data_IF_182900459366
#
_entry.id   IF_182900459366
#
_cell.length_a   1.000
_cell.length_b   1.000
_cell.length_c   1.000
_cell.angle_alpha   90.00
_cell.angle_beta   90.00
_cell.angle_gamma   90.00
#
_symmetry.space_group_name_H-M   'P 1'
#
loop_
_entity.id
_entity.type
_entity.pdbx_description
1 polymer ?
#
# COMPACT_ATOMS: atom_id res chain seq x y z
N UNK A 1 51.98 -28.09 5.67
CA UNK A 1 50.56 -28.11 5.73
C UNK A 1 49.81 -28.70 5.23
N UNK A 2 48.64 -29.55 5.45
CA UNK A 2 47.82 -30.70 4.64
C UNK A 2 46.88 -29.90 4.62
N UNK A 3 46.37 -29.58 3.49
CA UNK A 3 45.26 -29.38 3.10
C UNK A 3 44.02 -30.43 3.36
N UNK A 4 43.44 -29.98 4.80
CA UNK A 4 42.52 -30.37 5.22
C UNK A 4 41.36 -30.50 4.05
N UNK A 5 41.20 -31.90 3.85
CA UNK A 5 40.47 -32.25 2.84
C UNK A 5 38.89 -31.97 3.04
N UNK A 6 38.25 -30.40 2.41
CA UNK A 6 37.37 -30.15 3.37
C UNK A 6 36.08 -31.12 2.26
N UNK A 7 34.89 -31.83 3.10
CA UNK A 7 34.42 -32.74 2.99
C UNK A 7 33.17 -32.19 1.91
N UNK A 8 33.61 -32.65 0.68
CA UNK A 8 32.95 -31.83 -0.85
C UNK A 8 31.53 -32.93 -0.87
N UNK A 9 30.59 -32.10 -0.24
CA UNK A 9 29.04 -32.14 -0.13
C UNK A 9 28.72 -32.90 -1.66
N UNK A 10 27.89 -33.62 -1.67
CA UNK A 10 27.76 -34.41 -2.51
C UNK A 10 26.80 -33.93 -3.99
N UNK A 11 27.26 -33.36 -5.28
CA UNK A 11 26.83 -32.53 -5.95
C UNK A 11 24.95 -32.83 -5.84
N UNK A 12 24.36 -33.87 -5.48
CA UNK A 12 22.57 -33.97 -5.72
C UNK A 12 22.33 -32.92 -4.43
N UNK A 13 23.36 -32.99 -3.29
CA UNK A 13 22.66 -32.40 -2.12
C UNK A 13 23.14 -31.05 -1.90
N UNK A 14 24.29 -30.26 -2.74
CA UNK A 14 24.79 -29.06 -3.40
C UNK A 14 23.43 -28.57 -3.80
N UNK A 15 22.98 -29.34 -5.32
CA UNK A 15 21.63 -28.97 -5.95
C UNK A 15 20.46 -28.88 -4.68
N UNK A 16 20.37 -29.42 -4.27
CA UNK A 16 19.04 -29.71 -3.18
C UNK A 16 18.83 -28.26 -2.48
N UNK A 17 20.24 -28.08 -1.57
CA UNK A 17 20.26 -27.06 -0.68
C UNK A 17 20.04 -25.55 -1.69
N UNK A 18 20.88 -25.52 -2.94
CA UNK A 18 20.95 -24.45 -3.73
C UNK A 18 18.89 -24.03 -4.41
N UNK A 19 18.34 -25.37 -4.33
CA UNK A 19 17.44 -25.38 -4.65
C UNK A 19 15.99 -24.74 -3.48
N UNK A 20 16.17 -25.15 -2.06
CA UNK A 20 15.86 -24.38 -1.22
C UNK A 20 16.41 -22.92 -1.46
N UNK A 21 17.36 -22.87 -0.85
CA UNK A 21 18.03 -21.41 -0.84
C UNK A 21 17.19 -20.60 -2.37
N UNK A 22 16.99 -20.99 -3.15
CA UNK A 22 16.52 -20.04 -4.37
C UNK A 22 14.90 -19.70 -4.10
N UNK A 23 14.58 -20.73 -3.76
CA UNK A 23 12.79 -20.78 -3.84
C UNK A 23 12.91 -19.65 -2.48
N UNK A 24 13.24 -19.91 -1.55
CA UNK A 24 13.54 -18.48 -0.52
C UNK A 24 13.87 -17.04 -1.21
N UNK A 25 15.03 -16.70 -1.54
CA UNK A 25 15.23 -15.91 -2.67
C UNK A 25 14.45 -15.41 -3.63
N UNK A 26 13.68 -16.60 -4.26
CA UNK A 26 12.09 -16.36 -5.13
C UNK A 26 11.61 -15.74 -4.28
N UNK A 27 10.92 -16.21 -3.24
CA UNK A 27 9.74 -16.03 -2.59
C UNK A 27 9.66 -14.81 -1.74
N UNK A 28 11.17 -13.94 -1.64
CA UNK A 28 11.34 -12.66 -0.93
C UNK A 28 11.70 -11.58 -2.07
N UNK A 29 12.10 -12.08 -3.48
CA UNK A 29 12.35 -10.91 -4.29
C UNK A 29 10.56 -10.89 -5.11
N UNK A 30 9.85 -11.86 -5.19
CA UNK A 30 8.48 -11.81 -5.62
C UNK A 30 7.33 -11.04 -4.80
N UNK A 31 7.81 -11.20 -3.29
CA UNK A 31 7.04 -10.32 -2.31
C UNK A 31 7.27 -8.92 -3.29
N UNK A 32 5.65 -8.59 -3.13
CA UNK A 32 5.51 -7.29 -3.54
C UNK A 32 5.46 -6.34 -2.01
N UNK A 33 6.41 -6.40 -1.60
CA UNK A 33 6.92 -5.84 0.05
C UNK A 33 5.85 -4.70 -0.13
N UNK A 34 4.62 -4.67 1.11
CA UNK A 34 3.60 -4.06 1.32
C UNK A 34 4.67 -2.52 1.63
N UNK A 35 4.11 -0.91 1.16
CA UNK A 35 4.34 -0.04 1.90
C UNK A 35 4.30 -0.41 3.60
N UNK A 36 5.09 -1.00 4.27
CA UNK A 36 5.53 -1.42 5.85
C UNK A 36 5.93 0.16 6.47
N UNK A 37 4.75 0.74 6.91
CA UNK A 37 5.02 2.02 7.72
C UNK A 37 6.19 1.57 9.00
N UNK A 38 7.57 2.26 8.87
CA UNK A 38 8.81 1.83 9.26
C UNK A 38 9.91 0.95 9.04
N UNK A 39 8.92 0.69 7.99
CA UNK A 39 10.38 -0.44 7.48
C UNK A 39 10.55 -0.10 5.61
N UNK A 40 11.61 0.12 5.04
CA UNK A 40 12.09 0.26 3.72
C UNK A 40 12.21 -0.88 3.23
N UNK A 41 10.91 -1.30 2.32
CA UNK A 41 11.60 -2.49 1.00
C UNK A 41 12.84 -2.67 0.76
N UNK A 42 13.49 -1.67 0.81
CA UNK A 42 14.89 -1.48 0.44
C UNK A 42 15.94 -2.12 1.25
N UNK A 43 15.61 -2.42 2.51
CA UNK A 43 16.70 -2.86 3.50
C UNK A 43 16.58 -4.60 2.96
N UNK A 44 15.41 -5.17 2.92
CA UNK A 44 15.27 -6.70 2.69
C UNK A 44 15.68 -6.63 1.31
N UNK A 45 15.67 -5.63 0.45
CA UNK A 45 16.20 -6.13 -1.19
C UNK A 45 17.75 -6.51 -1.21
N UNK A 46 18.43 -5.37 -0.50
CA UNK A 46 19.92 -5.55 0.09
C UNK A 46 20.41 -6.67 0.54
N UNK A 47 19.36 -7.29 1.81
CA UNK A 47 19.94 -8.17 2.43
C UNK A 47 19.67 -9.47 1.54
N UNK A 48 18.64 -9.54 0.87
CA UNK A 48 18.43 -11.00 -0.12
C UNK A 48 19.55 -10.97 -1.22
N UNK A 49 20.13 -9.61 -1.75
CA UNK A 49 20.78 -9.04 -2.71
C UNK A 49 22.38 -9.55 -1.99
N UNK A 50 22.33 -9.14 -1.12
CA UNK A 50 23.83 -9.95 -0.04
C UNK A 50 23.92 -11.19 -0.20
N UNK A 51 22.74 -12.15 0.23
CA UNK A 51 22.43 -12.91 0.18
C UNK A 51 23.05 -13.89 -1.05
N UNK A 52 22.06 -13.23 -2.35
CA UNK A 52 22.33 -14.07 -3.58
C UNK A 52 24.07 -14.25 -3.50
N UNK A 53 24.81 -12.91 -3.42
CA UNK A 53 25.86 -12.51 -3.72
C UNK A 53 27.02 -13.84 -2.78
N UNK A 54 26.85 -13.94 -1.60
CA UNK A 54 27.27 -14.95 -0.50
C UNK A 54 26.94 -16.08 -0.93
N UNK A 55 25.94 -16.60 -1.35
CA UNK A 55 25.51 -18.09 -1.83
C UNK A 55 26.12 -18.52 -3.18
N UNK A 56 26.58 -17.37 -4.21
CA UNK A 56 27.37 -17.30 -5.19
C UNK A 56 28.37 -17.50 -5.07
N UNK A 57 29.23 -16.89 -3.99
CA UNK A 57 30.82 -17.12 -3.80
C UNK A 57 31.22 -18.06 -2.85
N UNK A 58 30.00 -19.19 -2.67
CA UNK A 58 30.38 -20.63 -2.37
C UNK A 58 31.30 -21.81 -3.11
N UNK A 59 31.01 -21.01 -4.67
CA UNK A 59 31.11 -22.39 -5.60
C UNK A 59 31.14 -21.88 -6.93
N UNK A 60 31.97 -22.12 -7.52
CA UNK A 60 31.00 -22.05 -9.15
C UNK A 60 30.05 -22.72 -10.05
N UNK A 61 30.16 -24.06 -8.80
CA UNK A 61 29.17 -24.73 -9.05
C UNK A 61 27.26 -23.90 -8.86
N UNK A 62 27.48 -23.13 -6.99
CA UNK A 62 26.64 -22.75 -6.69
C UNK A 62 26.20 -21.23 -7.70
N UNK A 63 27.18 -20.04 -8.32
CA UNK A 63 27.27 -19.75 -8.82
C UNK A 63 26.76 -19.74 -10.35
N UNK A 64 26.44 -21.01 -10.98
CA UNK A 64 25.72 -21.28 -12.03
C UNK A 64 24.84 -21.72 -11.86
N UNK A 65 24.54 -22.07 -10.38
CA UNK A 65 22.76 -22.85 -10.70
C UNK A 65 22.16 -21.39 -10.37
N UNK A 66 22.82 -20.48 -9.29
CA UNK A 66 21.95 -19.05 -9.05
C UNK A 66 21.76 -18.33 -10.40
N UNK A 67 23.06 -18.04 -10.92
CA UNK A 67 22.91 -17.43 -12.20
C UNK A 67 21.89 -17.78 -13.24
N UNK A 68 21.57 -18.92 -12.97
CA UNK A 68 20.49 -20.22 -14.02
C UNK A 68 19.19 -19.36 -13.47
N UNK A 69 18.97 -19.07 -12.00
CA UNK A 69 17.45 -18.80 -11.62
C UNK A 69 16.95 -17.87 -12.01
N UNK A 70 15.44 -17.97 -11.52
CA UNK A 70 14.43 -16.89 -12.57
C UNK A 70 14.72 -16.30 -11.46
N UNK A 71 14.91 -14.38 -11.90
CA UNK A 71 14.86 -13.99 -10.92
C UNK A 71 13.78 -12.53 -11.05
N UNK A 72 13.50 -11.50 -9.87
CA UNK A 72 12.65 -10.46 -10.26
C UNK A 72 13.81 -9.36 -9.84
N UNK A 73 14.25 -8.37 -11.15
CA UNK A 73 14.86 -7.69 -10.87
C UNK A 73 13.83 -6.25 -10.67
N UNK A 74 14.63 -5.18 -10.00
CA UNK A 74 14.25 -3.55 -10.12
C UNK A 74 15.00 -2.83 -10.43
N UNK A 75 14.96 -2.30 -11.70
CA UNK A 75 15.69 -1.52 -12.15
C UNK A 75 16.40 -0.06 -11.85
N UNK A 76 15.66 0.35 -10.40
CA UNK A 76 16.40 1.05 -9.31
C UNK A 76 17.19 1.04 -8.75
N UNK A 77 18.26 -0.29 -9.18
CA UNK A 77 19.55 -0.94 -8.56
C UNK A 77 20.29 -1.36 -9.64
N UNK A 78 19.67 -1.38 -11.17
CA UNK A 78 21.11 -2.11 -11.70
C UNK A 78 22.01 -0.90 -12.08
N UNK A 79 22.90 -1.12 -11.84
CA UNK A 79 23.99 -0.10 -12.14
C UNK A 79 24.26 0.67 -13.92
N UNK A 80 23.22 1.14 -14.30
CA UNK A 80 23.45 1.00 -15.95
C UNK A 80 24.76 1.57 -16.60
N UNK A 81 25.45 2.12 -15.66
CA UNK A 81 26.65 2.36 -15.82
C UNK A 81 27.73 0.57 -16.09
N UNK A 82 27.28 0.04 -15.50
CA UNK A 82 27.39 -1.53 -15.95
C UNK A 82 26.55 -2.68 -17.71
N UNK A 83 25.75 -1.99 -17.59
CA UNK A 83 24.93 -1.87 -18.72
C UNK A 83 25.44 -1.39 -19.63
N UNK A 84 26.08 0.19 -20.02
CA UNK A 84 25.86 0.86 -20.79
C UNK A 84 27.57 0.84 -21.44
N UNK A 85 28.35 0.46 -20.39
CA UNK A 85 29.91 1.51 -20.28
C UNK A 85 30.84 0.40 -21.27
N UNK A 86 29.30 -0.23 -22.03
CA UNK A 86 29.90 -1.89 -23.13
C UNK A 86 30.01 -1.13 -24.69
N UNK A 87 29.94 0.25 -25.02
CA UNK A 87 29.28 1.13 -26.14
C UNK A 87 30.26 1.59 -26.41
N UNK A 88 32.05 1.33 -26.80
CA UNK A 88 32.86 2.65 -27.13
C UNK A 88 33.13 2.87 -25.61
N UNK A 89 35.11 2.48 -26.26
CA UNK A 89 36.16 2.61 -27.27
C UNK A 89 36.94 0.94 -27.21
N UNK A 90 36.70 0.89 -28.31
CA UNK A 90 37.90 -0.27 -29.12
C UNK A 90 39.29 0.51 -28.27
N UNK A 91 39.74 0.21 -27.21
CA UNK A 91 41.32 -0.17 -27.46
C UNK A 91 41.60 -1.02 -26.31
N UNK A 92 42.56 -2.45 -27.06
CA UNK A 92 43.57 -3.59 -26.41
C UNK A 92 42.51 -4.18 -25.21
N UNK A 93 42.21 -5.71 -25.33
CA UNK A 93 42.84 -6.59 -24.84
C UNK A 93 42.99 -6.47 -23.32
N UNK A 94 41.91 -6.76 -22.50
CA UNK A 94 42.38 -7.52 -21.24
C UNK A 94 40.99 -8.12 -21.00
N UNK A 95 40.47 -9.01 -20.62
CA UNK A 95 39.27 -10.10 -20.57
C UNK A 95 38.94 -9.08 -18.86
N UNK A 96 38.33 -8.01 -18.67
CA UNK A 96 37.34 -7.47 -17.83
C UNK A 96 35.89 -8.30 -17.48
N UNK A 97 35.82 -9.53 -17.57
CA UNK A 97 34.90 -9.96 -17.52
C UNK A 97 33.71 -9.72 -16.33
N UNK A 98 33.21 -8.27 -15.89
CA UNK A 98 32.58 -7.98 -15.13
C UNK A 98 31.22 -9.41 -14.81
N UNK A 99 31.33 -10.04 -13.95
CA UNK A 99 30.65 -11.47 -13.82
C UNK A 99 29.32 -10.99 -13.40
N UNK A 100 28.43 -11.25 -14.17
CA UNK A 100 26.88 -10.17 -13.79
C UNK A 100 26.29 -11.74 -13.57
N UNK A 101 26.19 -11.68 -11.96
CA UNK A 101 25.25 -12.88 -11.69
C UNK A 101 24.18 -13.57 -12.02
N UNK A 102 23.52 -12.50 -12.28
CA UNK A 102 22.18 -12.36 -12.77
C UNK A 102 22.29 -12.03 -14.68
N UNK A 103 22.14 -13.02 -15.24
CA UNK A 103 21.49 -12.85 -16.94
C UNK A 103 20.58 -12.55 -17.07
N UNK A 104 20.54 -11.61 -18.47
CA UNK A 104 19.01 -10.91 -18.66
C UNK A 104 17.65 -12.00 -19.21
N UNK A 105 17.96 -12.83 -20.02
CA UNK A 105 17.59 -13.93 -20.35
C UNK A 105 16.95 -14.81 -19.34
N UNK A 106 17.12 -14.89 -18.46
CA UNK A 106 16.26 -15.35 -16.85
C UNK A 106 15.51 -14.03 -15.89
N UNK A 107 15.06 -13.15 -16.37
CA UNK A 107 14.68 -12.34 -15.72
C UNK A 107 13.06 -12.45 -16.18
N UNK A 108 12.17 -12.70 -14.73
CA UNK A 108 10.57 -13.01 -14.90
C UNK A 108 9.80 -12.08 -14.71
N UNK A 109 10.78 -11.12 -13.55
CA UNK A 109 9.76 -9.97 -12.96
C UNK A 109 10.36 -8.80 -13.51
N UNK A 110 9.78 -7.79 -14.46
CA UNK A 110 10.78 -6.47 -14.05
C UNK A 110 9.63 -5.84 -13.26
N UNK A 111 10.51 -5.17 -12.02
CA UNK A 111 9.90 -3.80 -11.16
C UNK A 111 10.06 -2.35 -12.07
N UNK A 112 10.09 -1.77 -12.44
CA UNK A 112 10.38 -0.18 -12.91
C UNK A 112 9.34 0.80 -11.69
N UNK A 113 10.45 1.41 -11.56
CA UNK A 113 9.70 3.14 -10.78
C UNK A 113 9.12 4.31 -11.79
N UNK A 114 8.19 4.46 -12.09
CA UNK A 114 7.79 5.81 -12.55
C UNK A 114 7.86 7.17 -11.65
N UNK A 115 8.28 8.55 -12.15
CA UNK A 115 8.28 9.62 -11.55
C UNK A 115 7.89 10.29 -12.38
N UNK A 116 6.26 10.78 -12.41
CA UNK A 116 5.69 12.41 -13.32
C UNK A 116 6.10 13.09 -12.55
N UNK A 117 6.50 13.49 -11.67
CA UNK A 117 7.38 14.87 -11.97
C UNK A 117 8.52 15.20 -12.67
N UNK A 118 9.60 14.21 -12.49
CA UNK A 118 10.49 13.80 -13.61
C UNK A 118 9.79 13.32 -14.89
N UNK A 119 8.82 13.17 -15.38
CA UNK A 119 8.14 12.24 -16.98
C UNK A 119 9.61 11.15 -16.65
N UNK A 120 9.96 10.60 -16.00
CA UNK A 120 10.76 9.43 -16.43
C UNK A 120 10.77 8.49 -15.48
N UNK A 121 11.37 7.25 -15.81
CA UNK A 121 11.63 5.41 -15.32
C UNK A 121 12.55 6.40 -14.11
N UNK A 122 13.01 5.79 -13.20
CA UNK A 122 14.61 6.64 -12.41
C UNK A 122 15.12 5.52 -11.53
N UNK A 123 16.53 6.00 -11.18
CA UNK A 123 16.99 4.60 -10.57
C UNK A 123 17.69 5.34 -9.21
N UNK A 124 17.72 4.75 -8.43
CA UNK A 124 18.41 5.23 -6.82
C UNK A 124 20.04 4.82 -7.01
N UNK A 125 20.63 6.05 -6.89
CA UNK A 125 21.97 6.06 -6.42
C UNK A 125 22.31 6.34 -5.04
N UNK A 126 23.07 6.31 -4.65
CA UNK A 126 24.05 6.39 -3.21
C UNK A 126 25.30 6.66 -3.40
N UNK A 127 25.50 8.15 -3.94
CA UNK A 127 26.65 8.94 -4.10
C UNK A 127 27.00 9.43 -2.57
N UNK A 128 27.92 9.41 -1.91
CA UNK A 128 28.46 9.97 -0.66
C UNK A 128 27.45 9.94 0.11
N UNK A 129 27.00 9.18 0.59
CA UNK A 129 25.71 9.04 1.35
C UNK A 129 24.48 9.83 1.12
N UNK A 130 24.30 10.08 0.12
CA UNK A 130 22.76 10.66 -0.38
C UNK A 130 22.32 10.15 -1.34
N UNK A 131 20.50 10.02 -1.23
CA UNK A 131 19.74 9.26 -2.43
C UNK A 131 19.95 10.05 -3.55
N UNK A 132 20.55 9.57 -4.84
CA UNK A 132 19.81 10.21 -5.85
C UNK A 132 19.22 9.67 -7.26
N UNK A 133 18.13 10.25 -7.09
CA UNK A 133 17.51 9.55 -8.21
C UNK A 133 18.01 10.33 -9.89
N UNK A 134 18.57 9.00 -10.39
CA UNK A 134 18.95 9.37 -11.62
C UNK A 134 17.70 8.63 -12.98
N UNK A 135 17.55 9.73 -13.76
CA UNK A 135 16.20 9.55 -14.85
C UNK A 135 17.08 8.37 -15.31
N UNK A 136 16.13 7.85 -16.44
CA UNK A 136 16.20 6.77 -17.66
C UNK A 136 15.19 6.80 -18.13
N UNK A 137 15.84 6.96 -19.37
CA UNK A 137 14.85 7.04 -20.81
C UNK A 137 13.92 6.24 -21.13
N UNK A 138 12.76 6.23 -21.73
CA UNK A 138 12.05 5.13 -21.86
C UNK A 138 12.35 3.93 -23.23
N UNK A 139 12.97 4.54 -23.81
CA UNK A 139 13.54 3.90 -25.07
C UNK A 139 14.66 2.99 -24.57
N UNK A 140 15.47 3.34 -23.11
CA UNK A 140 16.31 2.13 -22.63
C UNK A 140 15.75 1.28 -22.40
N UNK A 141 14.57 1.78 -21.08
CA UNK A 141 13.52 -0.04 -20.44
C UNK A 141 13.48 -0.38 -21.31
N UNK A 142 12.70 0.14 -23.12
CA UNK A 142 12.36 -0.64 -24.01
C UNK A 142 12.81 -1.77 -24.69
N UNK A 143 14.19 -1.56 -24.64
CA UNK A 143 15.47 -1.78 -25.29
C UNK A 143 15.88 -2.82 -24.46
N UNK A 144 15.67 -2.91 -23.06
CA UNK A 144 15.89 -4.29 -22.44
C UNK A 144 15.07 -4.81 -21.75
N UNK A 145 13.46 -4.65 -22.28
CA UNK A 145 12.59 -5.43 -22.00
C UNK A 145 12.54 -6.51 -23.38
N UNK A 146 12.82 -5.57 -24.79
CA UNK A 146 13.10 -6.63 -26.00
C UNK A 146 14.06 -8.01 -25.61
N UNK A 147 15.44 -7.19 -24.42
CA UNK A 147 16.07 -8.33 -24.49
C UNK A 147 15.94 -9.57 -23.59
N UNK A 148 14.76 -9.19 -22.71
CA UNK A 148 14.53 -10.30 -21.41
C UNK A 148 13.22 -11.39 -21.90
N UNK A 149 13.89 -12.79 -22.62
CA UNK A 149 13.23 -13.83 -22.98
C UNK A 149 12.12 -14.28 -22.59
N UNK A 150 12.50 -14.41 -20.95
CA UNK A 150 11.87 -14.79 -19.98
C UNK A 150 11.08 -13.72 -19.36
N UNK A 151 10.58 -12.67 -19.57
CA UNK A 151 9.84 -12.23 -18.61
C UNK A 151 8.37 -12.54 -18.92
N UNK A 152 7.93 -12.91 -18.11
CA UNK A 152 6.81 -13.21 -17.35
C UNK A 152 5.82 -11.63 -16.34
N UNK A 153 5.95 -11.31 -16.39
CA UNK A 153 5.45 -10.29 -15.60
C UNK A 153 6.33 -9.13 -14.86
N UNK A 154 5.28 -7.45 -15.53
CA UNK A 154 5.88 -6.13 -15.26
C UNK A 154 5.18 -5.65 -13.94
N UNK A 155 5.64 -5.16 -13.00
CA UNK A 155 5.33 -4.16 -11.54
C UNK A 155 5.41 -2.67 -11.87
N UNK A 156 4.55 -2.23 -12.03
CA UNK A 156 4.86 -0.68 -12.24
C UNK A 156 4.91 -0.13 -10.67
N UNK A 157 5.52 0.69 -10.34
CA UNK A 157 5.72 1.23 -8.61
C UNK A 157 5.45 2.84 -9.06
N UNK A 158 4.64 3.64 -7.81
CA UNK A 158 4.71 5.08 -7.93
C UNK A 158 4.08 5.57 -9.16
N UNK A 159 2.68 4.98 -9.50
CA UNK A 159 1.73 5.73 -10.29
C UNK A 159 0.79 6.57 -9.90
N UNK A 160 1.19 7.53 -9.95
CA UNK A 160 0.59 8.89 -9.40
C UNK A 160 0.00 9.20 -11.21
N UNK A 161 -1.25 10.03 -10.67
CA UNK A 161 -2.08 11.36 -11.68
C UNK A 161 -1.82 12.29 -11.65
N UNK A 162 -1.10 13.09 -11.61
CA UNK A 162 -0.76 14.92 -10.45
C UNK A 162 -0.76 15.16 -12.01
N UNK A 163 -0.20 14.73 -12.80
CA UNK A 163 0.03 15.43 -14.69
C UNK A 163 -0.95 15.19 -15.70
N UNK A 164 -2.06 14.16 -15.12
CA UNK A 164 -3.32 13.97 -16.39
C UNK A 164 -3.23 12.80 -17.49
N UNK A 165 -1.44 12.84 -17.15
CA UNK A 165 -1.30 11.35 -18.60
C UNK A 165 -0.41 10.04 -17.95
N UNK A 166 -1.02 9.23 -18.41
CA UNK A 166 -0.70 7.79 -18.40
C UNK A 166 0.64 7.21 -19.84
N UNK A 167 0.98 8.60 -20.50
CA UNK A 167 1.68 8.35 -21.67
C UNK A 167 2.81 7.35 -21.33
N UNK A 168 3.74 7.35 -20.46
CA UNK A 168 4.49 6.24 -19.96
C UNK A 168 4.43 4.97 -20.16
N UNK A 169 2.68 4.90 -20.18
CA UNK A 169 2.35 3.05 -20.32
C UNK A 169 1.35 3.04 -21.81
N UNK A 170 1.67 4.19 -22.30
CA UNK A 170 1.47 3.67 -24.17
C UNK A 170 2.51 3.67 -24.79
N UNK A 171 3.54 3.94 -24.33
CA UNK A 171 5.38 3.93 -24.71
C UNK A 171 5.76 3.07 -24.19
N UNK A 172 5.24 2.31 -23.27
CA UNK A 172 6.00 0.94 -22.63
C UNK A 172 5.91 -0.11 -23.71
N UNK A 173 6.95 -1.06 -24.74
CA UNK A 173 6.87 -2.00 -25.17
C UNK A 173 6.47 -2.85 -24.33
N UNK A 174 5.42 -3.82 -24.62
CA UNK A 174 5.17 -5.20 -24.07
C UNK A 174 5.03 -6.02 -24.52
N UNK A 175 6.31 -7.19 -24.36
CA UNK A 175 6.31 -8.33 -25.06
C UNK A 175 4.69 -8.85 -25.74
N UNK A 176 4.70 -9.41 -26.80
CA UNK A 176 3.55 -10.22 -27.39
C UNK A 176 3.32 -11.60 -26.29
N UNK A 177 3.99 -12.40 -25.98
CA UNK A 177 3.53 -13.54 -24.89
C UNK A 177 2.99 -12.64 -23.79
N UNK A 178 3.48 -11.49 -23.35
CA UNK A 178 3.09 -10.75 -22.34
C UNK A 178 1.86 -10.28 -21.98
N UNK A 179 0.40 -11.07 -21.48
CA UNK A 179 -0.63 -10.53 -21.25
C UNK A 179 -0.94 -9.58 -20.14
N UNK A 180 -1.98 -8.71 -20.42
CA UNK A 180 -2.01 -7.44 -19.71
C UNK A 180 -2.74 -7.66 -18.49
N UNK A 181 -2.53 -8.89 -17.73
CA UNK A 181 -3.17 -9.33 -16.60
C UNK A 181 -1.85 -9.46 -15.67
N UNK A 182 -1.09 -9.87 -16.33
CA UNK A 182 0.52 -9.75 -15.96
C UNK A 182 0.86 -8.14 -15.58
N UNK A 183 0.52 -7.34 -16.55
CA UNK A 183 0.71 -5.80 -15.95
C UNK A 183 0.38 -5.58 -14.45
N UNK A 184 1.26 -5.13 -13.36
CA UNK A 184 0.29 -4.67 -12.11
C UNK A 184 1.36 -3.31 -11.68
N UNK A 185 0.17 -2.89 -11.23
CA UNK A 185 0.49 -1.50 -10.75
C UNK A 185 0.44 -1.93 -8.96
N UNK A 186 1.71 -1.44 -8.39
CA UNK A 186 2.00 -1.48 -6.86
C UNK A 186 0.90 -0.56 -6.36
N UNK A 187 1.37 1.14 -7.00
CA UNK A 187 1.25 2.02 -5.82
C UNK A 187 -0.23 2.57 -6.99
N UNK A 188 -1.23 3.63 -6.53
CA UNK A 188 -2.49 4.35 -7.55
C UNK A 188 -2.31 5.10 -6.20
N UNK A 189 -1.85 6.57 -6.60
CA UNK A 189 -2.61 7.86 -6.07
C UNK A 189 -3.36 8.39 -6.21
N UNK A 190 -4.23 8.34 -5.75
CA UNK A 190 -5.99 9.53 -6.11
C UNK A 190 -5.89 10.55 -5.02
N UNK A 191 -5.76 11.60 -6.31
CA UNK A 191 -5.91 12.79 -5.31
C UNK A 191 -6.99 13.94 -6.42
N UNK A 192 -7.20 15.06 -6.15
CA UNK A 192 -8.08 15.91 -6.68
C UNK A 192 -7.98 16.16 -7.91
N UNK A 193 -6.72 15.20 -8.90
CA UNK A 193 -6.21 15.50 -10.16
C UNK A 193 -6.64 14.78 -10.93
N UNK A 194 -7.07 13.34 -9.96
CA UNK A 194 -7.71 11.91 -10.86
C UNK A 194 -9.07 12.14 -11.12
N UNK A 195 -9.17 11.80 -12.77
CA UNK A 195 -10.44 12.16 -13.19
C UNK A 195 -11.06 10.61 -14.07
N UNK A 196 -11.97 10.83 -14.32
CA UNK A 196 -12.95 9.21 -14.83
C UNK A 196 -11.76 8.83 -15.87
N UNK A 197 -11.65 9.57 -16.87
CA UNK A 197 -10.66 9.34 -18.21
C UNK A 197 -9.42 8.61 -17.83
N UNK A 198 -8.42 9.51 -16.94
CA UNK A 198 -7.69 8.77 -16.04
C UNK A 198 -7.90 6.95 -15.82
N UNK A 199 -8.77 7.27 -14.75
CA UNK A 199 -9.15 5.60 -14.23
C UNK A 199 -9.72 4.92 -15.37
N UNK A 200 -10.34 4.74 -16.09
CA UNK A 200 -10.27 3.83 -17.22
C UNK A 200 -9.11 3.65 -18.00
N UNK A 201 -8.68 4.79 -18.48
CA UNK A 201 -7.35 4.55 -19.35
C UNK A 201 -6.92 3.48 -18.83
N UNK A 202 -6.17 3.88 -17.05
CA UNK A 202 -5.33 2.88 -16.22
C UNK A 202 -5.91 1.64 -16.44
N UNK A 203 -7.43 1.49 -16.45
CA UNK A 203 -7.96 -0.30 -16.26
C UNK A 203 -7.74 -0.88 -17.68
N UNK A 204 -8.01 -0.32 -18.27
CA UNK A 204 -7.57 -0.64 -19.70
C UNK A 204 -6.45 -1.43 -19.87
N UNK A 205 -5.45 -0.81 -19.41
CA UNK A 205 -4.18 -1.31 -19.56
C UNK A 205 -3.95 -2.02 -18.29
N UNK A 206 -4.01 -1.77 -17.22
CA UNK A 206 -3.64 -2.55 -15.52
C UNK A 206 -4.79 -3.35 -14.88
N UNK A 207 -4.88 -4.65 -15.11
CA UNK A 207 -5.80 -5.55 -14.79
C UNK A 207 -5.40 -5.50 -12.80
N UNK A 208 -4.36 -5.31 -12.61
CA UNK A 208 -3.82 -5.76 -11.11
C UNK A 208 -3.65 -4.58 -10.30
N UNK A 209 -4.21 -4.18 -9.08
CA UNK A 209 -4.03 -2.65 -8.62
C UNK A 209 -3.78 -3.15 -6.76
N UNK A 210 -2.34 -3.07 -6.52
CA UNK A 210 -2.36 -3.72 -5.11
C UNK A 210 -2.68 -2.34 -4.28
N UNK A 211 -2.37 -1.28 -4.16
CA UNK A 211 -2.34 -0.65 -2.97
C UNK A 211 -3.09 0.84 -3.75
N UNK A 212 -3.82 1.39 -3.00
CA UNK A 212 -4.39 2.48 -3.38
C UNK A 212 -4.11 3.74 -2.40
N UNK A 213 -3.60 4.69 -2.63
CA UNK A 213 -3.14 6.04 -1.66
C UNK A 213 -3.84 7.10 -2.13
N UNK A 214 -5.08 7.60 -0.85
CA UNK A 214 -6.10 8.21 -0.90
C UNK A 214 -5.52 9.87 -0.49
N UNK A 215 -5.53 10.68 -1.32
CA UNK A 215 -4.91 12.13 -0.82
C UNK A 215 -5.52 13.17 -1.12
N UNK A 216 -6.36 14.19 -0.55
CA UNK A 216 -7.36 15.49 -1.09
C UNK A 216 -8.58 15.14 -1.58
N UNK A 217 -9.27 13.51 -2.02
CA UNK A 217 -10.09 13.42 -2.67
C UNK A 217 -11.47 13.25 -2.19
N UNK A 218 -12.60 13.52 -3.02
CA UNK A 218 -13.88 14.07 -2.55
C UNK A 218 -15.23 13.48 -3.01
N UNK A 219 -14.65 13.00 -4.32
CA UNK A 219 -15.33 12.58 -5.51
C UNK A 219 -15.99 10.74 -5.41
N UNK A 220 -17.12 10.63 -4.30
CA UNK A 220 -17.53 9.46 -3.87
C UNK A 220 -17.39 8.04 -5.09
N UNK A 221 -18.28 9.12 -6.29
CA UNK A 221 -19.01 8.41 -7.25
C UNK A 221 -17.34 7.57 -8.24
N UNK A 222 -16.26 8.40 -8.07
CA UNK A 222 -15.36 7.73 -8.76
C UNK A 222 -14.33 6.88 -7.57
N UNK A 223 -14.32 6.89 -6.90
CA UNK A 223 -13.66 5.87 -5.68
C UNK A 223 -14.93 4.70 -5.65
N UNK A 224 -16.00 4.53 -5.87
CA UNK A 224 -16.76 3.81 -6.11
C UNK A 224 -16.49 3.00 -7.53
N UNK A 225 -15.95 3.53 -8.56
CA UNK A 225 -15.57 2.84 -9.86
C UNK A 225 -14.38 2.13 -10.06
N UNK A 226 -13.60 3.15 -9.18
CA UNK A 226 -11.76 2.72 -8.78
C UNK A 226 -12.25 1.21 -8.28
N UNK A 227 -13.10 0.93 -6.66
CA UNK A 227 -12.95 -0.58 -6.05
C UNK A 227 -13.56 -1.24 -7.01
N UNK A 228 -14.50 -1.20 -7.68
CA UNK A 228 -15.26 -1.87 -8.79
C UNK A 228 -14.38 -2.70 -9.81
N UNK A 229 -13.57 -1.59 -10.16
CA UNK A 229 -12.48 -2.19 -11.33
C UNK A 229 -11.57 -3.17 -10.81
N UNK A 230 -10.98 -2.35 -9.21
CA UNK A 230 -9.49 -3.46 -8.28
C UNK A 230 -9.89 -4.07 -7.32
N UNK A 231 -11.53 -4.26 -6.46
CA UNK A 231 -10.97 -4.71 -5.44
C UNK A 231 -10.96 -6.30 -5.40
N UNK A 232 -10.97 -7.06 -6.18
CA UNK A 232 -10.24 -8.05 -6.32
C UNK A 232 -8.85 -7.80 -5.87
N UNK A 233 -7.85 -7.76 -6.54
CA UNK A 233 -6.58 -7.56 -6.25
C UNK A 233 -6.21 -6.19 -5.21
N UNK A 234 -6.77 -5.51 -4.87
CA UNK A 234 -6.35 -4.37 -3.58
C UNK A 234 -6.16 -4.78 -2.61
N UNK A 235 -5.10 -4.95 -1.76
CA UNK A 235 -4.73 -5.54 -0.47
C UNK A 235 -4.43 -4.68 0.49
N UNK A 236 -3.93 -3.26 -0.32
CA UNK A 236 -3.74 -1.95 0.83
C UNK A 236 -4.16 -0.94 0.62
N UNK A 237 -4.69 -0.09 1.36
CA UNK A 237 -5.11 1.27 1.10
C UNK A 237 -4.57 2.41 2.36
N UNK A 238 -3.95 3.58 1.73
CA UNK A 238 -3.99 4.33 2.66
C UNK A 238 -4.55 5.79 2.08
N UNK A 239 -5.24 6.36 3.70
CA UNK A 239 -5.67 7.50 3.55
C UNK A 239 -4.55 8.46 4.45
N UNK A 240 -3.74 9.14 3.75
CA UNK A 240 -2.83 10.38 3.69
C UNK A 240 -3.12 11.88 4.26
N UNK A 241 -4.74 12.03 3.97
CA UNK A 241 -4.92 13.70 4.41
C UNK A 241 -6.49 13.13 4.93
N UNK A 242 -6.75 14.04 5.65
CA UNK A 242 -8.20 14.91 5.96
C UNK A 242 -9.14 15.15 4.59
N UNK A 243 -9.53 13.76 4.17
CA UNK A 243 -10.41 13.81 3.15
C UNK A 243 -11.50 13.02 3.39
N UNK A 244 -12.59 12.95 2.89
CA UNK A 244 -13.80 12.09 3.04
C UNK A 244 -13.70 10.23 2.38
N UNK A 245 -14.08 9.51 3.25
CA UNK A 245 -14.00 7.98 3.06
C UNK A 245 -15.36 7.41 3.29
N UNK A 246 -16.21 6.86 2.22
CA UNK A 246 -17.15 6.28 2.52
C UNK A 246 -17.45 4.78 3.17
N UNK A 247 -16.39 4.50 4.35
CA UNK A 247 -16.27 3.18 4.91
C UNK A 247 -17.60 2.35 4.96
N UNK A 248 -18.24 2.81 5.51
CA UNK A 248 -19.43 2.27 5.60
C UNK A 248 -20.26 1.80 4.02
N UNK A 249 -20.51 2.46 3.16
CA UNK A 249 -21.01 2.05 1.85
C UNK A 249 -20.49 1.19 1.27
N UNK A 250 -18.55 1.37 1.47
CA UNK A 250 -17.60 0.23 0.65
C UNK A 250 -17.59 -1.05 1.73
N UNK A 251 -18.02 -0.91 2.83
CA UNK A 251 -18.03 -2.25 3.12
C UNK A 251 -19.33 -2.98 2.66
N UNK A 252 -19.96 -2.78 2.04
CA UNK A 252 -21.43 -3.72 1.64
C UNK A 252 -22.50 -3.12 2.74
N UNK A 253 -22.63 -2.10 3.22
CA UNK A 253 -23.68 -1.77 4.21
C UNK A 253 -23.45 -2.85 5.28
N UNK A 254 -22.69 -3.39 5.86
CA UNK A 254 -22.68 -4.35 6.79
C UNK A 254 -23.64 -4.09 7.82
N UNK A 255 -23.71 -2.80 8.06
CA UNK A 255 -24.87 -2.07 9.30
C UNK A 255 -26.03 -2.25 8.91
N UNK A 256 -26.94 -2.17 7.49
CA UNK A 256 -28.27 -2.57 7.57
C UNK A 256 -28.56 -4.30 7.57
N UNK A 257 -27.58 -5.08 7.67
CA UNK A 257 -27.93 -6.35 8.24
C UNK A 257 -28.12 -7.09 9.68
N UNK A 258 -27.45 -6.06 10.61
CA UNK A 258 -27.40 -5.62 12.10
C UNK A 258 -28.75 -5.52 12.66
N UNK A 259 -29.36 -6.00 13.60
CA UNK A 259 -30.30 -5.34 14.25
C UNK A 259 -30.21 -4.08 14.72
N UNK A 260 -29.71 -2.49 14.56
CA UNK A 260 -29.92 -1.57 14.77
C UNK A 260 -31.89 -1.33 14.71
N UNK A 261 -32.23 -2.66 15.39
CA UNK A 261 -34.17 -2.44 15.84
C UNK A 261 -33.93 -1.04 16.92
N UNK A 262 -34.18 0.17 16.50
CA UNK A 262 -35.05 0.91 17.05
C UNK A 262 -36.07 1.50 16.17
N UNK A 263 -37.10 1.21 16.32
CA UNK A 263 -38.62 1.68 15.40
C UNK A 263 -38.76 2.27 14.26
N UNK A 264 -38.11 1.98 13.33
CA UNK A 264 -38.22 2.62 12.08
C UNK A 264 -39.14 1.71 10.99
N UNK A 265 -40.49 2.07 11.15
CA UNK A 265 -41.00 0.81 9.98
C UNK A 265 -40.16 0.43 8.46
N UNK A 266 -40.36 -0.59 8.34
CA UNK A 266 -38.97 -0.53 7.55
C UNK A 266 -39.60 -1.40 5.46
N UNK A 267 -40.22 0.25 5.81
CA UNK A 267 -40.65 0.02 4.24
C UNK A 267 -39.37 -0.30 3.46
N UNK A 268 -39.65 -1.37 2.40
CA UNK A 268 -39.08 -2.39 1.47
C UNK A 268 -37.78 -1.75 1.02
N UNK A 269 -36.83 -1.19 1.60
CA UNK A 269 -35.67 -1.29 0.88
C UNK A 269 -35.09 -3.01 0.68
N UNK A 270 -35.06 -3.41 -0.67
CA UNK A 270 -34.60 -3.97 -1.47
C UNK A 270 -33.42 -4.79 -0.99
N UNK A 271 -33.10 -5.92 -0.23
CA UNK A 271 -31.61 -6.34 -0.03
C UNK A 271 -31.12 -6.23 -1.59
N UNK A 272 -30.52 -5.50 -2.22
CA UNK A 272 -29.47 -5.91 -3.30
C UNK A 272 -28.37 -6.38 -2.64
N UNK A 273 -27.78 -7.21 -3.73
CA UNK A 273 -26.40 -8.02 -2.99
C UNK A 273 -25.44 -6.64 -3.12
N UNK A 274 -25.19 -6.02 -1.76
CA UNK A 274 -24.40 -5.26 -1.55
C UNK A 274 -22.73 -5.66 -1.84
N UNK A 275 -21.96 -5.15 -2.54
CA UNK A 275 -20.46 -6.12 -2.82
C UNK A 275 -19.83 -5.16 -1.06
N UNK A 276 -19.56 -6.24 -0.80
CA UNK A 276 -18.23 -5.58 0.15
C UNK A 276 -16.61 -5.57 -0.87
N UNK A 277 -16.50 -4.41 -0.77
CA UNK A 277 -14.97 -3.77 -1.25
C UNK A 277 -14.07 -3.76 -0.47
N UNK A 278 -13.78 -4.18 0.72
CA UNK A 278 -12.93 -3.92 1.74
C UNK A 278 -12.44 -5.12 2.22
N UNK A 279 -13.41 -6.59 1.48
CA UNK A 279 -12.69 -7.86 1.96
C UNK A 279 -11.60 -8.57 1.54
N UNK A 280 -10.99 -7.84 0.67
CA UNK A 280 -9.68 -8.12 0.20
C UNK A 280 -7.95 -7.34 0.80
N UNK A 281 -8.76 -6.48 1.37
CA UNK A 281 -7.65 -5.82 2.06
C UNK A 281 -7.10 -6.40 3.08
N UNK A 282 -5.73 -6.31 3.50
CA UNK A 282 -4.96 -6.67 4.71
C UNK A 282 -4.29 -5.93 5.58
N UNK A 283 -4.11 -5.03 4.82
CA UNK A 283 -3.21 -3.52 5.68
C UNK A 283 -4.50 -2.02 5.21
N UNK A 284 -4.53 -1.75 6.55
CA UNK A 284 -4.90 -0.17 6.07
C UNK A 284 -4.20 0.67 7.25
N UNK A 285 -3.61 2.30 6.75
CA UNK A 285 -3.51 3.07 7.53
C UNK A 285 -3.87 4.17 7.07
N UNK A 286 -4.75 5.22 8.11
CA UNK A 286 -5.30 6.32 7.94
C UNK A 286 -4.26 7.22 8.69
N UNK A 287 -3.82 8.05 8.09
CA UNK A 287 -3.12 9.36 8.99
C UNK A 287 -3.74 10.55 8.41
N UNK A 288 -4.01 11.28 9.76
CA UNK A 288 -4.49 13.05 10.24
C UNK A 288 -6.09 12.68 9.39
N UNK A 289 -6.68 11.85 9.21
CA UNK A 289 -7.99 11.63 9.64
C UNK A 289 -8.46 11.06 11.08
N UNK A 290 -9.26 11.43 11.43
CA UNK A 290 -9.63 10.62 12.51
C UNK A 290 -11.03 9.60 12.04
N UNK A 291 -10.96 7.96 12.58
CA UNK A 291 -11.94 7.53 12.42
C UNK A 291 -12.97 7.44 13.62
N UNK A 292 -14.35 7.45 13.45
CA UNK A 292 -15.09 7.23 14.18
C UNK A 292 -14.96 5.40 14.75
N UNK A 293 -15.69 5.14 15.81
CA UNK A 293 -16.17 3.79 16.37
C UNK A 293 -17.23 2.97 15.73
N UNK A 294 -17.50 3.80 14.97
CA UNK A 294 -18.78 2.97 13.95
C UNK A 294 -17.74 2.65 12.35
N UNK A 295 -17.25 3.64 12.00
CA UNK A 295 -16.25 3.12 11.09
C UNK A 295 -15.07 2.07 11.39
N UNK A 296 -14.48 2.28 12.35
CA UNK A 296 -13.67 1.16 12.76
C UNK A 296 -14.82 -0.68 12.84
N UNK A 297 -15.45 -0.54 13.68
CA UNK A 297 -16.27 -1.82 13.66
C UNK A 297 -16.24 -1.71 12.27
N UNK A 298 -17.06 -0.95 10.97
CA UNK A 298 -16.99 -1.78 9.59
C UNK A 298 -15.68 -2.06 9.33
N UNK A 299 -14.41 -1.29 9.73
CA UNK A 299 -13.19 -2.05 8.99
C UNK A 299 -13.01 -2.99 9.37
N UNK A 300 -13.33 -3.63 10.58
CA UNK A 300 -12.55 -4.87 11.13
C UNK A 300 -13.77 -5.83 10.98
N UNK A 301 -15.04 -5.58 10.54
CA UNK A 301 -15.61 -6.61 10.12
C UNK A 301 -15.81 -7.19 8.54
N UNK A 302 -15.95 -5.78 8.05
CA UNK A 302 -15.61 -6.01 6.53
C UNK A 302 -14.41 -6.50 5.88
N UNK A 303 -13.52 -6.63 6.63
CA UNK A 303 -11.87 -7.21 6.17
C UNK A 303 -11.66 -8.28 7.09
N UNK A 304 -12.24 -9.44 6.68
CA UNK A 304 -11.70 -10.74 7.05
C UNK A 304 -10.43 -11.03 6.95
N UNK A 305 -9.77 -10.75 6.01
CA UNK A 305 -7.92 -10.90 5.77
C UNK A 305 -7.09 -9.89 6.43
N UNK A 306 -7.79 -8.71 7.38
CA UNK A 306 -6.75 -7.67 8.13
C UNK A 306 -5.98 -8.16 9.07
N UNK A 307 -4.74 -7.93 8.61
CA UNK A 307 -3.27 -8.31 9.51
C UNK A 307 -2.37 -6.84 10.00
N UNK A 308 -3.30 -5.82 9.73
CA UNK A 308 -2.02 -4.77 10.16
C UNK A 308 -3.66 -3.35 9.75
N UNK A 309 -3.68 -2.94 10.87
CA UNK A 309 -4.47 -1.75 11.14
C UNK A 309 -3.52 -0.42 11.71
N UNK A 310 -3.25 0.41 10.82
CA UNK A 310 -2.85 1.57 11.80
C UNK A 310 -3.60 3.03 11.54
N UNK A 311 -4.11 3.31 12.83
CA UNK A 311 -4.85 4.22 12.98
C UNK A 311 -4.48 5.53 13.65
N UNK A 312 -5.19 6.79 13.60
CA UNK A 312 -4.95 7.98 14.45
C UNK A 312 -6.17 8.15 15.58
N UNK A 313 -6.06 7.57 16.75
CA UNK A 313 -6.89 7.91 17.65
C UNK A 313 -6.55 9.16 18.66
N UNK A 314 -7.73 9.98 19.30
CA UNK A 314 -7.85 10.95 20.05
C UNK A 314 -7.79 10.30 21.50
N UNK A 315 -7.13 10.51 22.38
CA UNK A 315 -7.20 9.71 23.61
C UNK A 315 -8.15 10.46 24.34
N UNK A 316 -7.65 11.98 24.22
CA UNK A 316 -8.71 12.54 25.14
C UNK A 316 -9.55 12.29 25.00
N UNK A 317 -10.24 11.94 23.54
CA UNK A 317 -12.08 11.73 23.26
C UNK A 317 -12.02 10.57 23.67
N UNK A 318 -11.22 9.17 23.66
CA UNK A 318 -11.69 8.21 24.37
C UNK A 318 -11.64 7.99 25.41
N UNK A 319 -10.74 9.32 26.45
CA UNK A 319 -10.66 8.90 27.39
C UNK A 319 -12.21 9.29 28.01
N UNK A 320 -12.50 10.69 27.36
CA UNK A 320 -14.12 11.36 27.83
C UNK A 320 -15.11 10.63 27.70
N UNK A 321 -14.95 9.15 26.28
CA UNK A 321 -16.23 8.39 26.08
C UNK A 321 -15.94 7.70 27.27
N UNK A 322 -14.88 6.32 27.87
CA UNK A 322 -15.03 5.79 28.99
C UNK A 322 -14.99 6.75 30.78
N UNK A 323 -15.04 7.85 30.87
CA UNK A 323 -15.28 8.41 31.56
C UNK A 323 -17.11 8.41 32.88
N UNK A 324 -17.79 8.51 31.52
CA UNK A 324 -19.01 8.13 31.96
C UNK A 324 -19.44 9.90 32.19
N UNK A 325 -18.98 10.58 32.04
CA UNK A 325 -19.01 11.68 32.48
C UNK A 325 -19.68 12.79 31.42
N UNK A 326 -20.95 13.18 31.42
CA UNK A 326 -21.56 13.86 30.53
C UNK A 326 -21.58 15.36 30.82
N UNK A 327 -19.96 15.86 31.06
CA UNK A 327 -19.54 16.93 31.34
C UNK A 327 -18.79 17.89 30.15
N UNK A 328 -19.75 18.25 29.30
CA UNK A 328 -19.17 19.26 28.43
C UNK A 328 -17.64 19.93 28.38
N UNK A 329 -17.15 20.60 29.45
CA UNK A 329 -16.37 21.49 30.04
C UNK A 329 -15.14 20.63 30.03
N UNK A 330 -15.23 19.17 30.00
CA UNK A 330 -14.12 18.38 29.82
C UNK A 330 -13.49 18.15 28.27
N UNK A 331 -14.16 18.56 27.25
CA UNK A 331 -13.89 17.49 26.02
C UNK A 331 -13.40 19.43 25.38
N UNK A 332 -11.88 19.02 25.62
CA UNK A 332 -11.41 20.42 24.91
C UNK A 332 -10.97 20.26 23.55
N UNK A 333 -10.37 18.73 23.42
CA UNK A 333 -10.02 18.45 21.73
C UNK A 333 -11.30 18.45 21.23
N UNK A 334 -10.50 19.30 19.58
CA UNK A 334 -11.24 19.42 18.53
C UNK A 334 -10.82 18.13 16.97
N UNK A 335 -10.44 17.37 17.81
CA UNK A 335 -9.69 15.96 17.16
C UNK A 335 -11.16 15.62 16.49
N UNK A 336 -11.53 14.84 14.95
CA UNK A 336 -13.01 14.35 14.65
C UNK A 336 -12.46 12.64 14.97
N UNK A 337 -11.97 12.23 15.65
CA UNK A 337 -11.66 10.82 15.87
C UNK A 337 -13.14 10.27 17.18
N UNK A 338 -12.94 8.98 17.47
CA UNK A 338 -14.03 8.54 18.57
C UNK A 338 -15.18 8.67 17.81
N UNK A 339 -15.92 9.88 17.56
CA UNK A 339 -16.71 10.19 17.27
C UNK A 339 -17.19 10.83 15.80
N UNK A 340 -18.48 10.67 14.86
CA UNK A 340 -18.83 10.89 13.98
C UNK A 340 -18.76 11.97 13.12
N UNK A 341 -18.14 12.36 11.82
CA UNK A 341 -17.92 13.84 11.15
C UNK A 341 -19.08 14.49 11.81
N UNK A 342 -20.17 14.22 11.29
CA UNK A 342 -21.14 15.38 11.68
C UNK A 342 -21.98 15.89 12.99
N UNK A 343 -20.50 15.28 14.04
CA UNK A 343 -20.72 15.80 15.33
C UNK A 343 -19.78 17.26 15.26
N UNK A 344 -18.81 17.32 14.78
CA UNK A 344 -18.12 18.79 15.11
C UNK A 344 -18.88 19.77 14.30
N UNK A 345 -19.77 19.64 13.06
CA UNK A 345 -20.34 20.87 12.42
C UNK A 345 -21.38 20.98 12.84
N UNK A 346 -22.07 20.21 13.61
CA UNK A 346 -23.56 20.51 14.50
C UNK A 346 -23.31 21.18 15.94
N UNK A 347 -21.64 20.96 16.45
CA UNK A 347 -21.19 21.39 18.09
C UNK A 347 -20.80 22.31 17.44
N UNK A 348 -19.82 23.05 16.66
CA UNK A 348 -19.20 24.27 16.17
C UNK A 348 -20.56 25.00 15.69
N UNK A 349 -20.86 24.65 15.07
CA UNK A 349 -22.10 25.84 14.13
C UNK A 349 -23.10 26.31 15.66
N UNK A 350 -23.03 25.41 16.43
CA UNK A 350 -23.57 26.24 17.80
C UNK A 350 -22.59 26.98 18.92
N UNK A 351 -21.68 26.64 18.58
CA UNK A 351 -20.95 27.39 19.84
C UNK A 351 -20.23 28.56 19.33
N UNK A 352 -20.51 29.19 17.92
CA UNK A 352 -19.90 30.14 17.58
C UNK A 352 -21.24 31.31 17.62
N UNK A 353 -22.33 31.14 18.08
CA UNK A 353 -23.59 31.73 17.45
C UNK A 353 -23.65 32.38 19.21
N UNK A 354 -23.67 33.59 19.69
CA UNK A 354 -23.97 34.82 20.74
C UNK A 354 -25.41 34.53 21.03
N UNK A 355 -25.64 33.24 21.47
CA UNK A 355 -27.42 34.13 22.06
C UNK A 355 -28.39 32.07 21.97
N UNK A 356 -27.50 30.99 22.05
CA UNK A 356 -27.95 29.83 22.26
C UNK A 356 -29.03 29.43 23.43
N UNK A 357 -30.61 29.70 22.54
CA UNK A 357 -31.22 29.73 23.54
C UNK A 357 -31.95 28.51 24.43
N UNK A 358 -32.41 28.54 25.65
CA UNK A 358 -32.49 27.18 26.26
C UNK A 358 -33.36 26.09 25.52
N UNK A 359 -33.41 26.24 24.58
CA UNK A 359 -34.19 25.19 23.68
C UNK A 359 -32.72 24.51 22.97
N UNK A 360 -32.26 25.62 22.33
CA UNK A 360 -31.03 24.80 21.33
C UNK A 360 -29.93 24.15 22.77
N UNK A 361 -29.54 24.59 23.92
CA UNK A 361 -28.72 23.44 24.46
C UNK A 361 -29.90 21.91 24.97
N UNK A 362 -30.87 22.14 25.19
CA UNK A 362 -31.14 20.80 25.18
C UNK A 362 -30.96 19.85 23.67
N UNK A 363 -31.03 20.30 22.77
CA UNK A 363 -31.18 19.84 21.33
C UNK A 363 -29.66 18.99 21.42
N UNK A 364 -28.98 20.58 21.40
CA UNK A 364 -27.39 19.54 21.70
C UNK A 364 -26.89 18.58 22.93
N UNK A 365 -27.51 18.55 23.73
CA UNK A 365 -27.15 17.84 25.34
C UNK A 365 -27.77 15.93 24.14
N UNK A 366 -28.91 16.24 24.25
CA UNK A 366 -29.79 15.17 23.50
C UNK A 366 -29.10 14.43 22.46
N UNK A 367 -28.24 15.39 21.56
CA UNK A 367 -27.63 14.67 20.07
C UNK A 367 -26.05 14.34 20.85
N UNK A 368 -25.43 15.16 21.98
CA UNK A 368 -24.21 14.76 22.46
C UNK A 368 -24.24 13.15 23.13
N UNK A 369 -25.74 13.35 23.55
CA UNK A 369 -25.89 11.82 24.80
C UNK A 369 -25.86 10.70 23.54
N UNK A 370 -26.63 10.94 22.29
CA UNK A 370 -27.09 10.09 21.31
C UNK A 370 -25.33 9.76 20.61
N UNK A 371 -24.78 10.12 20.33
CA UNK A 371 -23.44 10.23 19.60
C UNK A 371 -22.42 9.16 20.68
N UNK A 372 -22.23 9.47 21.93
CA UNK A 372 -21.77 8.67 23.08
C UNK A 372 -22.18 7.77 23.21
N UNK A 373 -23.86 7.33 23.33
CA UNK A 373 -24.03 5.98 23.04
C UNK A 373 -24.22 4.77 22.03
N UNK A 374 -24.28 5.40 21.16
CA UNK A 374 -23.56 5.36 19.77
C UNK A 374 -21.98 4.51 19.39
N UNK A 375 -21.24 5.23 19.98
CA UNK A 375 -19.95 5.26 20.48
C UNK A 375 -19.52 3.90 20.90
N UNK A 376 -20.47 4.01 22.30
CA UNK A 376 -20.53 2.83 23.45
C UNK A 376 -20.81 1.80 22.90
N UNK A 377 -21.87 2.00 22.03
CA UNK A 377 -22.51 0.04 21.54
C UNK A 377 -21.30 0.23 20.27
N UNK A 378 -20.83 0.71 19.33
CA UNK A 378 -19.75 0.39 18.33
C UNK A 378 -18.89 -0.48 19.33
N UNK A 379 -18.34 0.06 20.22
CA UNK A 379 -17.09 0.06 21.76
C UNK A 379 -17.35 -1.52 21.67
N UNK A 380 -18.91 -1.66 22.14
CA UNK A 380 -19.32 -3.16 22.84
C UNK A 380 -19.06 -3.86 21.65
N UNK A 381 -19.52 -3.64 20.20
CA UNK A 381 -19.24 -4.47 19.08
C UNK A 381 -17.97 -5.02 18.72
N UNK A 382 -17.43 -4.00 18.72
CA UNK A 382 -15.85 -4.19 18.41
C UNK A 382 -14.64 -5.51 19.31
N UNK A 383 -15.17 -5.21 20.77
CA UNK A 383 -15.10 -6.16 21.54
C UNK A 383 -14.91 -7.50 21.54
N UNK A 384 -16.22 -8.07 20.97
CA UNK A 384 -17.21 -9.21 20.50
C UNK A 384 -16.56 -9.78 19.50
N UNK A 385 -16.30 -8.68 18.30
CA UNK A 385 -15.46 -9.58 17.04
C UNK A 385 -14.21 -10.80 17.11
N UNK A 386 -14.77 -11.87 17.04
CA UNK A 386 -13.57 -13.00 17.21
C UNK A 386 -12.84 -12.78 15.55
N UNK A 387 -12.65 -12.04 14.98
CA UNK A 387 -11.77 -11.81 14.16
C UNK A 387 -10.29 -11.36 14.26
N UNK A 388 -10.18 -11.06 15.61
CA UNK A 388 -8.98 -10.65 15.50
C UNK A 388 -7.69 -11.32 15.76
N UNK A 389 -7.93 -12.99 15.08
CA UNK A 389 -6.94 -13.51 15.60
C UNK A 389 -5.56 -13.40 13.85
N UNK A 390 -6.16 -13.17 13.86
CA UNK A 390 -5.22 -12.40 12.11
C UNK A 390 -4.23 -11.13 12.19
N UNK A 391 -5.21 -10.15 13.41
CA UNK A 391 -4.19 -8.51 13.67
C UNK A 391 -2.80 -9.20 14.13
N UNK A 392 -2.26 -8.71 13.04
CA UNK A 392 -0.67 -8.90 14.03
C UNK A 392 0.13 -7.54 14.73
N UNK A 393 -0.82 -6.29 13.77
CA UNK A 393 -0.07 -5.02 14.35
C UNK A 393 -1.36 -4.05 14.42
N UNK A 394 -1.89 -3.11 15.24
CA UNK A 394 -2.54 -1.86 15.85
C UNK A 394 -1.58 -1.06 16.16
N UNK A 395 -1.41 -0.14 14.64
CA UNK A 395 -0.54 1.37 15.02
C UNK A 395 -1.45 2.47 15.81
N UNK A 396 -1.46 2.77 16.84
CA UNK A 396 -2.02 3.87 17.28
C UNK A 396 -1.36 5.10 17.59
N UNK A 397 -1.93 6.17 16.66
CA UNK A 397 -0.67 7.48 16.86
C UNK A 397 -1.82 8.33 17.39
N UNK A 398 -1.51 9.21 18.18
CA UNK A 398 -2.08 10.55 18.97
C UNK A 398 -1.97 11.19 18.06
N UNK A 399 -3.68 12.11 18.47
CA UNK A 399 -3.98 13.22 16.99
C UNK A 399 -3.45 14.63 17.95
N UNK A 400 -3.92 15.11 19.32
CA UNK A 400 -3.69 16.25 20.12
C UNK A 400 -2.85 16.59 20.24
N UNK A 401 -1.37 16.17 20.20
CA UNK A 401 -0.04 16.61 20.22
C UNK A 401 0.48 17.20 19.47
N UNK A 402 -0.06 18.07 18.62
CA UNK A 402 0.98 19.30 17.83
C UNK A 402 1.62 19.94 19.18
N UNK A 403 2.56 19.27 20.00
CA UNK A 403 3.60 19.98 20.75
C UNK A 403 4.16 21.66 19.62
N UNK A 404 3.99 22.45 19.36
CA UNK A 404 5.20 23.13 19.08
C UNK A 404 5.67 23.36 20.13
N UNK A 405 6.95 22.44 20.23
CA UNK A 405 7.93 23.33 20.69
C UNK A 405 8.93 24.19 20.24
N UNK A 406 8.51 25.78 20.52
CA UNK A 406 9.11 26.71 20.37
C UNK A 406 10.60 26.25 20.91
#
# INVERSE_FOLDING_TARGET
>A
MDEAMQPNLPVYLQKYILNLLCTHIHYYSKSIDPLTVGYTYRDKENEIKSYMINVGLVSKLFFKIISGTHVCIDLNHLNLDSFNKYKIKKINNNNNNSSKIIKIENIEVLKLHYDQTMKSFYRKTFKHGRVLDISIPIETINEQIKQMKSLKKIVLRNVNTIKHTLKFLDELVIPPELNIEQIKVLEFRISQKTTKAIVENLYFKVKKLHTIVLEEYEEEELLFQIFKYWFHSIKQFFKISDCSFPIIKFSGNILSGEEIIENRNPSGIERGNSINYLQNIVYYHFQDSGISLKELYCILKASPNLQFLSIQICLERLDYLFSGQIDRDRLKCKCRSIFYDNDQATIEVYMDERGISANQEDVIQEYHRNTVEEALHFWKLIKKLDNFSKLKMVGISHSCTLMFLF
#
